data_IF_573385139386
#
_entry.id   IF_573385139386
#
_cell.length_a   1.000
_cell.length_b   1.000
_cell.length_c   1.000
_cell.angle_alpha   90.00
_cell.angle_beta   90.00
_cell.angle_gamma   90.00
#
_symmetry.space_group_name_H-M   'P 1'
#
loop_
_entity.id
_entity.type
_entity.pdbx_description
1 polymer ?
#
# COMPACT_ATOMS: atom_id res chain seq x y z
N UNK A 1 -25.87 13.67 55.29
CA UNK A 1 -26.98 13.11 54.10
C UNK A 1 -26.36 11.57 53.73
N UNK A 2 -25.49 10.61 54.30
CA UNK A 2 -25.81 9.03 54.13
C UNK A 2 -26.10 8.65 55.30
N UNK A 3 -27.28 9.18 55.88
CA UNK A 3 -27.14 8.47 58.03
C UNK A 3 -28.94 8.42 57.70
N UNK A 4 -29.83 8.38 56.48
CA UNK A 4 -31.18 8.16 56.63
C UNK A 4 -31.38 7.11 55.69
N UNK A 5 -30.45 6.26 54.81
CA UNK A 5 -30.67 5.04 53.92
C UNK A 5 -30.58 3.99 54.32
N UNK A 6 -31.91 3.53 54.20
CA UNK A 6 -31.87 1.76 54.89
C UNK A 6 -30.86 1.20 54.20
N UNK A 7 -30.44 0.07 55.40
CA UNK A 7 -29.45 -0.99 55.20
C UNK A 7 -29.64 -1.71 53.87
N UNK A 8 -30.16 -1.75 53.00
CA UNK A 8 -29.93 -2.08 51.65
C UNK A 8 -29.63 -0.86 50.62
N UNK A 9 -29.86 0.29 50.96
CA UNK A 9 -29.68 0.86 49.78
C UNK A 9 -27.80 1.19 49.80
N UNK A 10 -27.47 0.98 51.58
CA UNK A 10 -26.12 1.64 52.00
C UNK A 10 -25.06 0.41 51.03
N UNK A 11 -25.43 -1.18 51.17
CA UNK A 11 -24.92 -2.57 50.83
C UNK A 11 -25.00 -2.16 49.05
N UNK A 12 -25.74 -1.79 48.55
CA UNK A 12 -26.17 -1.44 47.11
C UNK A 12 -25.14 -0.38 46.56
N UNK A 13 -25.29 1.21 47.11
CA UNK A 13 -24.19 1.97 47.06
C UNK A 13 -22.53 1.58 47.34
N UNK A 14 -21.92 0.83 47.94
CA UNK A 14 -20.76 0.17 48.34
C UNK A 14 -20.78 -0.60 47.24
N UNK A 15 -21.18 -1.60 46.87
CA UNK A 15 -21.79 -2.41 45.75
C UNK A 15 -21.47 -1.40 44.26
N UNK A 16 -21.77 -1.07 44.07
CA UNK A 16 -21.98 0.21 42.32
C UNK A 16 -20.78 0.66 42.46
N UNK A 17 -20.16 1.32 43.42
CA UNK A 17 -18.14 2.14 42.77
C UNK A 17 -17.43 0.91 42.20
N UNK A 18 -17.25 -0.19 42.66
CA UNK A 18 -16.82 -1.02 42.03
C UNK A 18 -17.42 -1.87 40.29
N UNK A 19 -18.30 -1.47 40.47
CA UNK A 19 -19.23 -2.31 39.69
C UNK A 19 -19.14 -0.81 38.21
N UNK A 20 -18.90 0.21 38.81
CA UNK A 20 -19.12 1.07 37.88
C UNK A 20 -17.50 1.76 37.37
N UNK A 21 -16.73 1.18 38.24
CA UNK A 21 -15.50 0.93 37.68
C UNK A 21 -14.77 0.36 36.61
N UNK A 22 -15.20 -0.91 37.08
CA UNK A 22 -15.29 -2.17 35.68
C UNK A 22 -15.87 -2.40 34.86
N UNK A 23 -17.41 -0.86 34.41
CA UNK A 23 -17.59 -1.12 33.53
C UNK A 23 -17.01 -0.11 32.79
N UNK A 24 -16.27 1.05 33.21
CA UNK A 24 -15.13 2.50 32.69
C UNK A 24 -13.97 1.67 31.89
N UNK A 25 -13.87 -0.06 32.93
CA UNK A 25 -12.46 -0.19 32.06
C UNK A 25 -13.23 -1.20 30.70
N UNK A 26 -14.04 -1.85 30.82
CA UNK A 26 -14.51 -2.64 29.90
C UNK A 26 -15.09 -1.54 28.97
N UNK A 27 -15.41 -0.54 29.36
CA UNK A 27 -15.80 0.36 27.74
C UNK A 27 -14.14 1.24 27.14
N UNK A 28 -13.74 0.96 27.98
CA UNK A 28 -12.10 1.81 27.50
C UNK A 28 -11.34 0.78 26.66
N UNK A 29 -11.19 -0.57 27.46
CA UNK A 29 -10.88 -1.82 26.54
C UNK A 29 -11.29 -2.07 25.46
N UNK A 30 -12.72 -2.14 24.93
CA UNK A 30 -13.67 -2.55 24.14
C UNK A 30 -13.35 -1.47 22.89
N UNK A 31 -13.43 0.24 23.26
CA UNK A 31 -13.23 0.77 22.52
C UNK A 31 -11.16 1.06 21.98
N UNK A 32 -10.38 0.53 23.03
CA UNK A 32 -9.40 0.66 22.36
C UNK A 32 -9.40 -0.94 21.59
N UNK A 33 -10.07 -2.04 21.82
CA UNK A 33 -10.09 -3.47 20.93
C UNK A 33 -10.78 -2.91 19.32
N UNK A 34 -11.41 -1.93 19.67
CA UNK A 34 -12.15 -1.91 18.17
C UNK A 34 -11.20 -1.05 17.15
N UNK A 35 -10.43 -0.20 17.72
CA UNK A 35 -9.52 0.74 16.52
C UNK A 35 -8.45 -0.14 16.72
N UNK A 36 -7.81 -1.21 17.38
CA UNK A 36 -6.61 -1.74 17.06
C UNK A 36 -7.29 -3.01 15.96
N UNK A 37 -8.68 -3.24 15.87
CA UNK A 37 -9.24 -4.00 15.01
C UNK A 37 -9.03 -3.26 13.04
N UNK A 38 -9.69 -1.73 13.77
CA UNK A 38 -9.92 -1.33 12.09
C UNK A 38 -8.10 -1.02 11.64
N UNK A 39 -7.16 -0.59 12.61
CA UNK A 39 -6.12 0.04 11.79
C UNK A 39 -5.07 -1.71 11.33
N UNK A 40 -6.17 -2.98 12.06
CA UNK A 40 -5.28 -3.77 11.52
C UNK A 40 -5.95 -4.14 10.29
N UNK A 41 -7.30 -3.82 9.57
CA UNK A 41 -7.92 -4.30 8.65
C UNK A 41 -7.49 -2.90 7.52
N UNK A 42 -7.05 -1.61 7.67
CA UNK A 42 -6.39 -0.79 7.18
C UNK A 42 -4.64 -1.33 6.35
N UNK A 43 -4.21 -2.22 7.10
CA UNK A 43 -2.72 -2.46 7.00
C UNK A 43 -2.82 -3.68 6.09
N UNK A 44 -3.76 -4.65 6.20
CA UNK A 44 -4.04 -5.61 5.33
C UNK A 44 -4.42 -5.35 4.06
N UNK A 45 -5.08 -4.15 4.08
CA UNK A 45 -5.31 -3.49 2.57
C UNK A 45 -4.17 -2.72 2.10
N UNK A 46 -3.41 -2.33 3.23
CA UNK A 46 -2.08 -1.76 2.19
C UNK A 46 -1.15 -2.51 2.19
N UNK A 47 -0.71 -3.60 2.49
CA UNK A 47 0.12 -4.69 2.34
C UNK A 47 -0.50 -5.68 1.26
N UNK A 48 -1.85 -5.67 0.70
CA UNK A 48 -2.75 -6.30 -0.61
C UNK A 48 -2.15 -5.08 -1.65
N UNK A 49 -2.17 -3.55 -1.19
CA UNK A 49 -2.01 -2.75 -2.40
C UNK A 49 -0.11 -3.07 -2.48
N UNK A 50 0.43 -2.71 -1.72
CA UNK A 50 1.82 -3.46 -1.73
C UNK A 50 1.96 -4.55 -2.92
N UNK A 51 1.57 -5.97 -2.70
CA UNK A 51 1.37 -7.18 -3.57
C UNK A 51 1.35 -6.73 -4.06
N UNK A 52 -0.04 -6.21 -5.19
CA UNK A 52 -0.17 -5.52 -6.73
C UNK A 52 1.04 -4.90 -7.26
N UNK A 53 1.53 -3.83 -6.65
CA UNK A 53 2.60 -2.92 -7.02
C UNK A 53 3.66 -3.59 -6.95
N UNK A 54 4.15 -4.48 -6.10
CA UNK A 54 5.79 -5.64 -6.48
C UNK A 54 5.44 -6.66 -7.34
N UNK A 55 4.27 -6.77 -7.90
CA UNK A 55 3.65 -7.79 -9.47
C UNK A 55 4.17 -6.63 -10.49
N UNK A 56 3.35 -5.48 -10.42
CA UNK A 56 4.00 -4.96 -11.46
C UNK A 56 5.24 -4.33 -11.48
N UNK A 57 6.01 -4.49 -10.58
CA UNK A 57 7.47 -3.46 -10.73
C UNK A 57 8.12 -4.82 -11.61
N UNK A 58 7.76 -6.44 -10.95
CA UNK A 58 8.33 -7.41 -11.39
C UNK A 58 8.81 -7.08 -13.46
N UNK A 59 6.73 -7.51 -13.28
CA UNK A 59 6.61 -7.47 -15.09
C UNK A 59 7.11 -6.08 -15.32
N UNK A 60 7.84 -4.82 -15.26
CA UNK A 60 7.93 -3.36 -15.31
C UNK A 60 9.73 -3.65 -15.61
N UNK A 61 10.33 -4.75 -14.88
CA UNK A 61 12.21 -4.43 -14.45
C UNK A 61 12.44 -5.80 -16.20
N UNK A 62 11.08 -6.67 -16.14
CA UNK A 62 10.88 -7.60 -17.53
C UNK A 62 10.66 -7.02 -18.52
N UNK A 63 9.97 -5.83 -19.12
CA UNK A 63 9.46 -5.07 -19.88
C UNK A 63 10.57 -4.05 -20.46
N UNK A 64 11.45 -3.52 -19.24
CA UNK A 64 12.60 -2.62 -19.18
C UNK A 64 13.84 -3.57 -20.01
N UNK A 65 13.96 -4.86 -19.41
CA UNK A 65 14.97 -5.52 -20.05
C UNK A 65 14.80 -5.49 -22.00
N UNK A 66 13.54 -6.26 -21.95
CA UNK A 66 13.56 -6.94 -23.51
C UNK A 66 13.75 -5.42 -24.20
N UNK A 67 12.98 -4.19 -23.63
CA UNK A 67 13.35 -2.97 -24.47
C UNK A 67 14.35 -2.09 -24.73
N UNK A 68 15.37 -2.96 -23.88
CA UNK A 68 16.75 -2.28 -23.89
C UNK A 68 17.30 -3.41 -24.72
N UNK A 69 17.01 -4.89 -24.83
CA UNK A 69 17.39 -5.45 -25.87
C UNK A 69 16.64 -5.30 -27.49
N UNK A 70 15.60 -4.73 -27.63
CA UNK A 70 15.07 -4.69 -28.69
C UNK A 70 15.49 -3.39 -29.76
N UNK A 71 15.86 -2.36 -28.82
CA UNK A 71 16.20 -1.00 -29.02
C UNK A 71 17.56 -1.77 -29.51
N UNK A 72 18.71 -1.72 -28.75
CA UNK A 72 20.07 -2.21 -29.26
C UNK A 72 20.44 -3.29 -30.30
N UNK A 73 19.21 -3.73 -30.31
CA UNK A 73 19.44 -5.09 -31.80
C UNK A 73 19.17 -4.18 -32.90
N UNK A 74 18.55 -3.21 -33.08
CA UNK A 74 17.54 -2.18 -33.78
C UNK A 74 16.40 -2.67 -34.15
N UNK A 75 15.75 -3.84 -33.17
CA UNK A 75 14.22 -4.01 -33.25
C UNK A 75 14.09 -5.34 -33.80
N UNK A 76 15.09 -6.31 -33.29
CA UNK A 76 15.27 -7.58 -33.87
C UNK A 76 14.75 -8.55 -32.73
N UNK A 77 15.65 -7.99 -31.72
CA UNK A 77 15.76 -9.24 -30.44
C UNK A 77 14.42 -9.26 -29.57
N UNK A 78 14.24 -9.70 -29.04
CA UNK A 78 13.30 -9.73 -28.22
C UNK A 78 11.30 -8.97 -29.11
N UNK A 79 11.33 -9.12 -30.27
CA UNK A 79 10.17 -8.24 -30.99
C UNK A 79 8.97 -9.09 -30.50
N UNK A 80 8.89 -10.15 -30.54
CA UNK A 80 7.59 -11.03 -30.01
C UNK A 80 7.31 -11.33 -28.56
N UNK A 81 8.62 -11.40 -28.01
CA UNK A 81 8.30 -11.45 -26.27
C UNK A 81 8.23 -10.27 -25.67
N UNK A 82 8.51 -9.00 -26.18
CA UNK A 82 8.19 -7.69 -26.02
C UNK A 82 6.62 -7.29 -25.77
N UNK A 83 6.08 -7.88 -27.14
CA UNK A 83 4.51 -7.31 -26.86
C UNK A 83 3.63 -8.21 -25.72
N UNK A 84 4.16 -9.48 -26.07
CA UNK A 84 3.41 -10.26 -24.66
C UNK A 84 3.65 -9.53 -23.73
N UNK A 85 5.20 -9.26 -22.98
CA UNK A 85 5.34 -8.90 -21.90
C UNK A 85 4.57 -7.07 -21.48
N UNK A 86 4.35 -6.13 -22.94
CA UNK A 86 3.66 -4.86 -22.49
C UNK A 86 2.14 -5.71 -22.14
N UNK A 87 1.55 -6.63 -22.87
CA UNK A 87 0.39 -7.04 -22.30
C UNK A 87 0.27 -7.42 -20.34
N UNK A 88 1.30 -7.89 -20.39
CA UNK A 88 1.34 -8.45 -19.09
C UNK A 88 1.51 -7.54 -17.90
N UNK A 89 2.34 -6.64 -18.39
CA UNK A 89 2.72 -5.15 -17.70
C UNK A 89 1.49 -4.41 -17.45
N UNK A 90 0.50 -4.50 -18.59
CA UNK A 90 -0.81 -3.35 -18.84
C UNK A 90 -1.69 -4.36 -17.44
N UNK A 91 -2.02 -5.50 -17.83
CA UNK A 91 -2.71 -6.52 -16.63
C UNK A 91 -2.57 -6.40 -15.41
N UNK A 92 -1.72 -6.03 -14.56
CA UNK A 92 -0.52 -5.98 -13.43
C UNK A 92 -1.19 -4.27 -13.41
N UNK A 93 -0.79 -3.41 -14.50
CA UNK A 93 -1.38 -1.91 -13.91
C UNK A 93 -2.52 -2.10 -13.83
N UNK A 94 -3.69 -2.81 -14.55
CA UNK A 94 -5.37 -2.41 -14.37
C UNK A 94 -5.32 -3.29 -12.86
N UNK A 95 -5.15 -4.57 -12.71
CA UNK A 95 -4.97 -5.37 -11.23
C UNK A 95 -4.87 -3.79 -10.57
N UNK A 96 -3.42 -3.60 -10.18
CA UNK A 96 -3.16 -2.70 -8.92
C UNK A 96 -4.46 -1.47 -9.22
N UNK A 97 -4.84 -0.81 -10.10
CA UNK A 97 -5.37 0.50 -10.59
C UNK A 97 -7.17 0.19 -10.10
N UNK A 98 -7.93 -1.38 -10.22
CA UNK A 98 -8.74 -1.85 -10.24
C UNK A 98 -8.93 -2.01 -8.21
N UNK A 99 -8.03 -2.49 -7.75
CA UNK A 99 -7.89 -2.37 -6.35
C UNK A 99 -7.23 -1.32 -5.31
N UNK A 100 -6.72 -0.22 -6.13
CA UNK A 100 -6.64 1.19 -5.58
C UNK A 100 -8.07 1.68 -5.54
N UNK A 101 -9.05 1.62 -6.57
CA UNK A 101 -10.32 1.85 -7.03
C UNK A 101 -11.33 1.48 -6.00
N UNK A 102 -11.13 0.21 -5.47
CA UNK A 102 -12.15 -0.38 -4.57
C UNK A 102 -12.03 -0.47 -3.40
N UNK A 103 -10.89 0.27 -2.69
CA UNK A 103 -10.11 0.51 -1.83
C UNK A 103 -9.84 1.38 -0.84
N UNK A 104 -10.36 1.59 0.14
CA UNK A 104 -10.68 3.30 0.94
C UNK A 104 -9.62 3.02 2.49
N UNK A 105 -8.95 3.51 3.38
CA UNK A 105 -8.16 3.16 4.31
C UNK A 105 -6.85 3.04 3.97
N UNK A 106 -6.11 3.60 2.77
CA UNK A 106 -4.86 3.77 2.62
C UNK A 106 -4.19 4.60 3.68
N UNK A 107 -2.85 4.52 3.75
CA UNK A 107 -2.10 5.47 4.61
C UNK A 107 -1.69 6.83 3.70
N UNK A 108 -2.01 7.93 3.92
CA UNK A 108 -2.21 9.22 2.86
C UNK A 108 -0.88 9.20 2.46
N UNK A 109 0.04 9.06 3.27
CA UNK A 109 1.61 8.98 2.62
C UNK A 109 1.83 8.27 1.53
N UNK A 110 1.47 6.71 1.91
CA UNK A 110 1.42 5.64 0.93
C UNK A 110 1.03 5.99 -0.32
N UNK A 111 -0.28 5.91 -0.14
CA UNK A 111 -1.24 6.58 -1.62
C UNK A 111 -0.50 7.92 -2.51
N UNK A 112 0.14 9.36 -1.81
CA UNK A 112 0.80 10.33 -2.31
C UNK A 112 2.01 9.33 -3.04
N UNK A 113 2.88 8.05 -2.22
CA UNK A 113 3.84 8.00 -2.87
C UNK A 113 3.87 7.20 -4.11
N UNK A 114 2.73 6.31 -4.36
CA UNK A 114 2.10 5.64 -5.08
C UNK A 114 1.66 6.72 -6.24
N UNK A 115 1.38 7.20 -6.39
CA UNK A 115 0.21 8.23 -7.27
C UNK A 115 1.69 9.26 -7.89
N UNK A 116 2.53 9.19 -7.24
CA UNK A 116 3.98 9.93 -8.29
C UNK A 116 3.91 9.18 -9.45
N UNK A 117 4.39 8.01 -9.02
CA UNK A 117 4.51 6.87 -9.69
C UNK A 117 3.80 6.45 -10.81
N UNK A 118 2.47 6.55 -10.54
CA UNK A 118 1.42 6.15 -11.28
C UNK A 118 1.18 7.29 -12.63
N UNK A 119 1.27 8.71 -12.11
CA UNK A 119 1.29 9.84 -12.80
C UNK A 119 2.47 9.64 -14.05
N UNK A 120 3.80 9.51 -13.62
CA UNK A 120 4.63 8.71 -14.50
C UNK A 120 4.25 7.50 -15.72
N UNK A 121 3.50 6.67 -14.77
CA UNK A 121 3.23 5.73 -15.91
C UNK A 121 1.92 5.84 -17.27
N UNK A 122 1.50 7.16 -16.91
CA UNK A 122 0.58 7.96 -18.03
C UNK A 122 1.14 8.29 -19.51
N UNK A 123 2.67 7.93 -18.97
CA UNK A 123 3.61 8.18 -20.54
C UNK A 123 3.92 7.29 -20.90
N UNK A 124 3.24 5.68 -20.46
CA UNK A 124 4.24 4.83 -20.83
C UNK A 124 3.48 4.54 -22.17
N UNK A 125 1.93 4.46 -22.79
CA UNK A 125 2.25 3.97 -24.60
C UNK A 125 2.96 5.17 -25.14
N UNK A 126 3.23 6.18 -25.08
CA UNK A 126 4.05 7.62 -25.45
C UNK A 126 5.76 6.95 -25.92
N UNK A 127 6.24 6.10 -24.64
CA UNK A 127 7.29 5.38 -25.07
C UNK A 127 7.56 4.57 -25.45
N UNK A 128 6.33 3.82 -24.80
CA UNK A 128 6.11 2.47 -26.07
C UNK A 128 6.48 2.70 -27.76
N UNK A 129 5.74 4.07 -28.39
CA UNK A 129 5.00 4.06 -29.73
C UNK A 129 6.94 4.64 -29.84
N UNK A 130 7.35 5.71 -29.01
CA UNK A 130 8.72 5.66 -29.45
C UNK A 130 9.81 4.87 -29.61
N UNK A 131 9.53 3.62 -29.15
CA UNK A 131 10.14 2.26 -29.32
C UNK A 131 10.15 2.28 -30.93
N UNK A 132 9.60 2.71 -32.11
CA UNK A 132 9.36 2.21 -33.38
C UNK A 132 9.74 3.40 -33.95
N UNK A 133 10.54 4.18 -33.65
CA UNK A 133 11.39 5.07 -34.41
C UNK A 133 12.18 4.35 -35.48
N UNK A 134 12.57 4.57 -36.24
CA UNK A 134 13.78 4.56 -37.20
C UNK A 134 15.17 4.39 -36.86
N UNK A 135 15.95 5.27 -35.93
CA UNK A 135 16.76 5.17 -34.47
C UNK A 135 16.36 4.81 -33.68
N UNK A 136 16.60 3.33 -33.23
CA UNK A 136 16.26 2.87 -32.04
C UNK A 136 16.95 2.77 -31.07
N UNK A 137 18.33 3.07 -31.76
CA UNK A 137 19.89 2.94 -30.69
C UNK A 137 19.40 4.34 -29.91
N UNK A 138 19.07 5.24 -30.55
CA UNK A 138 19.70 6.69 -29.89
C UNK A 138 18.52 6.52 -28.29
N UNK A 139 17.52 6.14 -28.20
CA UNK A 139 16.74 5.97 -27.27
C UNK A 139 16.66 5.25 -26.19
N UNK A 140 17.09 4.29 -26.32
CA UNK A 140 17.89 3.05 -25.50
C UNK A 140 18.16 3.70 -23.82
N UNK A 141 18.77 4.52 -24.13
CA UNK A 141 19.50 5.46 -22.60
C UNK A 141 17.96 6.05 -21.85
N UNK A 142 17.68 6.61 -22.63
CA UNK A 142 15.92 7.59 -22.19
C UNK A 142 14.87 6.61 -21.86
N UNK A 143 14.96 5.37 -22.66
CA UNK A 143 13.32 4.07 -22.08
C UNK A 143 13.88 3.55 -21.01
N UNK A 144 15.43 3.46 -20.70
CA UNK A 144 15.86 2.66 -19.54
C UNK A 144 16.35 3.27 -18.35
N UNK A 145 16.32 4.54 -18.57
CA UNK A 145 16.09 5.68 -17.64
C UNK A 145 14.35 5.78 -16.80
N UNK A 146 13.40 6.25 -17.97
CA UNK A 146 11.92 6.33 -17.72
C UNK A 146 11.96 4.80 -16.64
N UNK A 147 11.88 3.84 -17.10
CA UNK A 147 11.37 2.32 -16.55
C UNK A 147 12.34 2.15 -15.14
N UNK A 148 13.39 2.51 -15.27
CA UNK A 148 14.00 2.73 -13.55
C UNK A 148 13.60 4.05 -12.66
N UNK A 149 13.40 4.73 -13.46
CA UNK A 149 12.71 6.11 -12.38
C UNK A 149 11.27 5.81 -12.01
N UNK A 150 10.52 4.76 -12.14
CA UNK A 150 8.96 4.32 -11.78
C UNK A 150 9.48 3.19 -11.40
N UNK A 151 10.23 2.73 -11.34
CA UNK A 151 10.65 1.18 -10.77
C UNK A 151 11.23 1.35 -9.63
N UNK A 152 12.06 2.05 -9.37
CA UNK A 152 12.02 2.77 -7.92
C UNK A 152 11.47 4.17 -7.31
N UNK A 153 10.57 4.75 -7.86
CA UNK A 153 9.60 5.32 -6.90
C UNK A 153 8.08 4.17 -6.36
N UNK A 154 8.19 2.96 -6.91
CA UNK A 154 7.39 2.13 -6.71
C UNK A 154 7.87 1.03 -5.85
N UNK A 155 9.31 0.63 -5.78
CA UNK A 155 9.53 0.24 -4.48
C UNK A 155 10.04 0.82 -2.97
N UNK A 156 10.44 2.14 -3.48
CA UNK A 156 10.38 3.41 -2.19
C UNK A 156 9.17 3.27 -1.68
N UNK A 157 7.89 3.07 -2.22
CA UNK A 157 5.87 3.31 -1.89
C UNK A 157 6.29 1.84 -1.01
N UNK A 158 6.59 0.62 -1.89
CA UNK A 158 6.74 -0.98 -0.82
C UNK A 158 7.29 -0.57 0.11
N UNK A 159 8.48 0.01 0.06
CA UNK A 159 9.37 0.51 1.54
C UNK A 159 8.53 0.99 2.69
N UNK A 160 7.98 2.55 2.18
CA UNK A 160 7.20 3.55 3.02
C UNK A 160 5.75 2.46 3.81
N UNK A 161 5.09 1.93 2.87
CA UNK A 161 3.96 0.78 3.65
C UNK A 161 4.82 -0.14 4.68
N UNK A 162 6.00 -1.20 4.55
CA UNK A 162 6.97 -1.50 5.65
C UNK A 162 6.91 -1.03 6.71
N UNK A 163 7.69 0.22 6.95
CA UNK A 163 7.62 1.39 7.80
C UNK A 163 6.26 1.49 8.50
N UNK A 164 5.61 2.05 7.70
CA UNK A 164 4.06 2.37 8.60
C UNK A 164 3.52 1.17 9.11
N UNK A 165 3.38 -0.07 8.50
CA UNK A 165 3.27 -1.36 9.25
C UNK A 165 3.42 -1.40 10.37
N UNK A 166 5.34 -1.25 10.58
CA UNK A 166 6.09 -1.36 11.86
C UNK A 166 5.70 -0.64 12.78
N UNK A 167 5.58 0.89 12.58
CA UNK A 167 5.38 1.80 13.59
C UNK A 167 4.01 1.65 14.23
N UNK A 168 3.16 1.17 13.40
CA UNK A 168 1.71 0.64 13.51
C UNK A 168 1.68 -0.45 15.03
N UNK A 169 2.69 -1.77 15.02
CA UNK A 169 2.74 -2.55 15.47
C UNK A 169 3.21 -2.27 16.76
N UNK A 170 4.56 -1.43 17.04
CA UNK A 170 4.99 -0.84 18.44
C UNK A 170 4.10 -0.27 19.13
N UNK A 171 3.27 0.59 18.41
CA UNK A 171 2.20 1.67 19.06
C UNK A 171 0.85 0.54 19.83
N UNK A 172 0.82 -0.77 19.10
CA UNK A 172 -0.32 -1.31 19.97
C UNK A 172 0.20 -2.23 21.32
N UNK A 173 1.38 -2.51 21.00
CA UNK A 173 2.42 -2.97 22.05
C UNK A 173 2.57 -2.05 23.51
N UNK A 174 2.55 -0.95 23.60
CA UNK A 174 3.01 -0.25 24.07
C UNK A 174 1.97 0.50 24.83
N UNK A 175 0.18 0.17 24.31
CA UNK A 175 -0.65 0.60 24.95
C UNK A 175 -1.25 -0.46 25.81
N UNK A 176 -0.58 -1.78 26.17
CA UNK A 176 -1.07 -2.75 26.19
C UNK A 176 -0.58 -2.66 28.18
N UNK A 177 -0.07 -1.32 28.90
CA UNK A 177 0.61 -1.52 29.90
C UNK A 177 -0.02 -0.49 30.83
N UNK A 178 -1.08 -0.31 31.35
CA UNK A 178 -1.45 0.57 32.27
C UNK A 178 -3.18 -0.83 33.04
#
# INVERSE_FOLDING_TARGET
>A
MLNDLKLRDKIVLIASVPMVFLLILMFWRSYNAYDTLKRSQDLARQMKASQYLSSLVHEMQKERGMSAGFLSSGGVQFASELQEQRRHTDTKLDDLKRFLSSTSGLDTNYVQALQKGLNLLVKLPQMRNAMESKDKKAIVDSTIKYFTQIITIFLDSVLKSITIVRDSQTSCENGGVF
#
